data_IF_002572704562
#
_entry.id   IF_002572704562
#
_cell.length_a   1.000
_cell.length_b   1.000
_cell.length_c   1.000
_cell.angle_alpha   90.00
_cell.angle_beta   90.00
_cell.angle_gamma   90.00
#
_symmetry.space_group_name_H-M   'P 1'
#
loop_
_entity.id
_entity.type
_entity.pdbx_description
1 polymer ?
#
# COMPACT_ATOMS: atom_id res chain seq x y z
N UNK A 1 0.69 7.15 -3.90
CA UNK A 1 -0.40 6.34 -3.43
C UNK A 1 0.04 5.52 -3.93
N UNK A 2 -0.20 4.23 -2.84
CA UNK A 2 -0.49 2.97 -2.88
C UNK A 2 -1.35 2.08 -2.23
N UNK A 3 -1.98 1.29 -3.23
CA UNK A 3 -3.29 0.32 -3.32
C UNK A 3 -3.03 -1.38 -3.33
N UNK A 4 -3.87 -2.03 -2.61
CA UNK A 4 -3.84 -3.03 -2.91
C UNK A 4 -5.18 -3.90 -3.42
N UNK A 5 -5.30 -3.82 -5.04
CA UNK A 5 -6.91 -4.36 -5.04
C UNK A 5 -7.56 -2.50 -4.75
N UNK A 6 -9.07 -2.96 -4.45
CA UNK A 6 -9.19 -1.81 -3.89
C UNK A 6 -9.15 -0.75 -2.81
N UNK A 7 -8.34 -1.68 -2.09
CA UNK A 7 -7.74 -1.10 -1.02
C UNK A 7 -6.79 0.00 -0.72
N UNK A 8 -6.93 1.57 -0.81
CA UNK A 8 -6.05 2.43 -0.59
C UNK A 8 -5.40 2.03 0.90
N UNK A 9 -3.80 1.26 0.62
CA UNK A 9 -3.38 1.12 2.06
C UNK A 9 -2.44 2.59 2.47
N UNK A 10 -1.77 3.17 1.48
CA UNK A 10 -1.12 4.28 1.94
C UNK A 10 -1.49 5.44 0.69
N UNK A 11 -1.71 6.96 1.63
CA UNK A 11 -1.74 8.34 0.34
C UNK A 11 -1.04 9.19 1.26
N UNK A 12 -0.50 10.15 0.26
CA UNK A 12 -0.07 11.47 0.95
C UNK A 12 -0.67 12.23 1.18
N UNK A 13 -2.14 12.11 1.16
CA UNK A 13 -2.74 13.03 1.49
C UNK A 13 -3.58 12.10 2.79
N UNK A 14 -3.69 11.36 3.27
CA UNK A 14 -4.25 10.81 4.53
C UNK A 14 -3.90 11.55 5.81
N UNK A 15 -4.95 11.88 6.55
CA UNK A 15 -5.05 12.29 7.87
C UNK A 15 -4.10 11.69 8.41
N UNK A 16 -3.23 12.36 9.30
CA UNK A 16 -1.89 12.45 10.01
C UNK A 16 -1.86 11.03 10.94
N UNK A 17 -2.99 11.07 11.63
CA UNK A 17 -2.97 9.84 12.49
C UNK A 17 -3.13 8.41 11.71
N UNK A 18 -3.72 8.42 10.94
CA UNK A 18 -4.00 6.74 10.08
C UNK A 18 -2.73 6.82 9.17
N UNK A 19 -2.18 7.82 9.04
CA UNK A 19 -0.95 7.81 7.92
C UNK A 19 0.52 7.29 9.48
N UNK A 20 0.40 8.02 10.50
CA UNK A 20 1.03 7.28 11.81
C UNK A 20 0.93 6.32 12.28
N UNK A 21 -0.48 5.93 12.50
CA UNK A 21 -0.67 4.54 12.90
C UNK A 21 -0.21 3.34 11.66
N UNK A 22 -0.41 3.62 10.87
CA UNK A 22 0.08 2.19 9.30
C UNK A 22 1.17 2.54 9.22
N UNK A 23 2.32 3.62 9.34
CA UNK A 23 3.50 3.69 8.99
C UNK A 23 4.51 2.36 9.35
N UNK A 24 4.43 1.84 11.08
CA UNK A 24 5.04 1.24 11.37
C UNK A 24 4.51 -0.54 11.53
N UNK A 25 3.57 -0.43 10.88
CA UNK A 25 2.76 -1.77 10.50
C UNK A 25 3.29 -2.66 9.81
N UNK A 26 3.47 -3.75 9.32
CA UNK A 26 3.51 -4.82 8.08
C UNK A 26 2.66 -4.55 6.96
N UNK A 27 2.37 -4.50 6.43
CA UNK A 27 1.84 -4.28 4.52
C UNK A 27 0.98 -5.26 5.06
N UNK A 28 1.04 -6.31 5.11
CA UNK A 28 -0.04 -7.90 5.11
C UNK A 28 -1.15 -7.13 6.17
N UNK A 29 -0.46 -7.09 7.43
CA UNK A 29 -1.32 -6.21 8.67
C UNK A 29 -2.15 -5.23 8.00
N UNK A 30 -1.55 -4.08 7.35
CA UNK A 30 -2.34 -3.01 6.87
C UNK A 30 -3.34 -3.41 5.99
N UNK A 31 -3.07 -3.84 5.16
CA UNK A 31 -3.91 -4.67 4.23
C UNK A 31 -5.41 -5.42 4.64
N UNK A 32 -4.97 -6.59 5.71
CA UNK A 32 -5.94 -7.06 6.53
C UNK A 32 -6.72 -5.76 7.14
N UNK A 33 -6.00 -4.62 7.79
CA UNK A 33 -7.06 -3.71 8.41
C UNK A 33 -7.85 -3.21 7.75
N UNK A 34 -7.88 -2.67 6.68
CA UNK A 34 -7.81 -1.74 5.54
C UNK A 34 -9.05 -2.31 5.23
N UNK A 35 -8.84 -4.15 4.46
CA UNK A 35 -10.00 -4.74 3.35
C UNK A 35 -10.83 -5.12 4.48
N UNK A 36 -10.56 -5.61 5.73
CA UNK A 36 -11.07 -5.93 6.98
C UNK A 36 -11.25 -7.32 6.60
N UNK A 37 -10.59 -8.20 5.84
CA UNK A 37 -10.53 -9.24 5.13
C UNK A 37 -8.81 -9.75 5.75
N UNK A 38 -8.56 -11.16 6.61
CA UNK A 38 -7.44 -11.76 6.53
C UNK A 38 -6.97 -12.09 5.21
N UNK A 39 -5.89 -12.51 4.69
CA UNK A 39 -5.09 -12.53 3.88
C UNK A 39 -4.84 -14.15 4.44
N UNK A 40 -5.52 -15.17 2.84
CA UNK A 40 -5.58 -16.22 3.17
C UNK A 40 -4.43 -17.24 3.29
N UNK A 41 -4.06 -18.22 4.41
CA UNK A 41 -2.79 -19.13 4.92
C UNK A 41 -1.89 -19.27 3.44
N UNK A 42 -2.59 -19.37 2.24
CA UNK A 42 -1.40 -20.36 1.42
C UNK A 42 -0.96 -18.81 0.50
N UNK A 43 -1.55 -17.52 0.93
CA UNK A 43 -1.38 -16.50 -0.31
C UNK A 43 0.71 -16.24 0.52
N UNK A 44 1.34 -16.42 -0.50
CA UNK A 44 2.37 -15.39 -0.02
C UNK A 44 2.81 -14.33 -0.58
N UNK A 45 2.57 -13.73 -1.31
CA UNK A 45 2.53 -12.33 -1.80
C UNK A 45 1.80 -11.81 -2.22
N UNK A 46 1.25 -10.48 -2.26
CA UNK A 46 0.46 -9.22 -2.21
C UNK A 46 0.75 -8.53 -4.08
N UNK A 47 -0.01 -8.45 -4.00
CA UNK A 47 0.42 -7.12 -5.74
C UNK A 47 -0.25 -5.85 -5.18
N UNK A 48 0.85 -4.99 -5.19
CA UNK A 48 0.56 -3.65 -4.99
C UNK A 48 0.56 -2.42 -5.99
N UNK A 49 -0.30 -1.88 -6.27
CA UNK A 49 -0.32 -0.52 -7.58
C UNK A 49 0.09 0.65 -6.19
N UNK A 50 0.92 1.25 -7.53
CA UNK A 50 1.61 2.61 -6.98
C UNK A 50 1.53 3.70 -7.92
N UNK A 51 1.19 4.76 -7.60
CA UNK A 51 1.12 6.05 -8.23
C UNK A 51 2.27 7.10 -7.40
N UNK A 52 3.88 7.42 -8.17
CA UNK A 52 4.43 8.35 -7.54
C UNK A 52 4.83 8.98 -8.50
N UNK A 53 5.01 10.49 -8.02
CA UNK A 53 5.83 11.75 -8.44
C UNK A 53 7.09 11.83 -8.47
N UNK A 54 7.63 12.76 -9.49
CA UNK A 54 9.24 12.57 -9.65
C UNK A 54 9.15 14.07 -8.74
N UNK A 55 10.43 14.10 -7.76
CA UNK A 55 10.14 14.31 -6.78
C UNK A 55 11.11 16.22 -6.92
N UNK A 56 11.73 16.60 -8.64
CA UNK A 56 11.80 17.15 -9.13
C UNK A 56 11.44 18.02 -9.82
N UNK A 57 10.35 17.24 -10.28
CA UNK A 57 8.77 17.99 -11.76
C UNK A 57 7.55 18.27 -11.32
N UNK A 58 7.44 17.12 -9.89
CA UNK A 58 6.09 16.99 -8.68
C UNK A 58 4.99 16.27 -10.17
N UNK A 59 5.60 15.78 -11.37
CA UNK A 59 5.02 15.15 -12.42
C UNK A 59 4.31 13.73 -11.70
N UNK A 60 3.58 13.47 -11.89
CA UNK A 60 3.07 11.51 -12.42
C UNK A 60 3.51 11.10 -13.19
N UNK A 61 4.61 10.20 -12.59
CA UNK A 61 4.88 8.97 -13.04
C UNK A 61 4.65 7.44 -13.18
N UNK A 62 4.50 7.39 -14.27
CA UNK A 62 3.68 5.62 -14.27
C UNK A 62 5.11 4.73 -14.09
N UNK A 63 5.03 3.90 -12.98
CA UNK A 63 5.68 2.87 -12.68
C UNK A 63 5.06 1.35 -12.55
N UNK A 64 5.93 0.09 -12.27
CA UNK A 64 5.55 -0.84 -12.30
C UNK A 64 5.27 -1.16 -11.01
N UNK A 65 3.99 -2.40 -11.23
CA UNK A 65 3.52 -3.07 -9.62
C UNK A 65 4.81 -3.25 -9.12
N UNK A 66 4.00 -3.69 -7.39
CA UNK A 66 5.08 -4.31 -6.64
C UNK A 66 4.67 -5.64 -6.22
N UNK A 67 5.16 -6.69 -6.34
CA UNK A 67 4.79 -7.50 -6.04
C UNK A 67 5.79 -8.12 -4.42
N UNK A 68 5.27 -7.82 -3.63
CA UNK A 68 5.28 -7.44 -1.97
C UNK A 68 5.14 -9.44 -1.57
N UNK A 69 6.64 -9.99 -1.30
CA UNK A 69 6.34 -10.74 -0.72
C UNK A 69 7.05 -11.41 0.86
N UNK A 70 6.14 -11.63 1.35
CA UNK A 70 6.37 -12.02 3.04
C UNK A 70 6.20 -13.31 3.76
N UNK A 71 6.29 -14.28 2.58
CA UNK A 71 6.55 -15.69 2.97
C UNK A 71 7.72 -16.02 4.28
#
# INVERSE_FOLDING_TARGET
MLSSGVSLIYSFFMDEKKRAHRMPMDVKTVVEDVSKRQVPHYQRSLVLEVMATDPNTDADVEIPYIRYVFA
#
